data_IF_964886889576
#
_entry.id   IF_964886889576
#
_cell.length_a   1.000
_cell.length_b   1.000
_cell.length_c   1.000
_cell.angle_alpha   90.00
_cell.angle_beta   90.00
_cell.angle_gamma   90.00
#
_symmetry.space_group_name_H-M   'P 1'
#
loop_
_entity.id
_entity.type
_entity.pdbx_description
1 polymer ?
#
# COMPACT_ATOMS: atom_id res chain seq x y z
N UNK A 1 -19.88 -11.74 29.90
CA UNK A 1 -20.61 -10.54 28.64
C UNK A 1 -19.15 -10.50 27.50
N UNK A 2 -19.61 -11.29 26.60
CA UNK A 2 -18.77 -12.14 26.08
C UNK A 2 -18.14 -11.60 24.41
N UNK A 3 -19.39 -10.74 24.33
CA UNK A 3 -19.18 -10.40 22.72
C UNK A 3 -18.91 -8.83 22.81
N UNK A 4 -17.78 -8.22 23.04
CA UNK A 4 -17.26 -6.81 23.07
C UNK A 4 -16.61 -6.18 21.56
N UNK A 5 -17.37 -6.52 20.99
CA UNK A 5 -16.87 -6.69 19.03
C UNK A 5 -16.09 -5.19 18.87
N UNK A 6 -16.79 -4.20 19.33
CA UNK A 6 -16.63 -2.51 19.54
C UNK A 6 -15.02 -2.25 19.98
N UNK A 7 -14.60 -2.89 21.32
CA UNK A 7 -13.49 -2.73 22.01
C UNK A 7 -12.36 -2.38 20.96
N UNK A 8 -12.07 -3.70 19.98
CA UNK A 8 -10.90 -3.46 18.88
C UNK A 8 -11.48 -3.52 17.48
N UNK A 9 -11.01 -2.69 16.81
CA UNK A 9 -11.11 -2.81 15.23
C UNK A 9 -11.35 -3.82 14.66
N UNK A 10 -11.72 -4.50 13.32
CA UNK A 10 -11.92 -5.11 12.52
C UNK A 10 -10.72 -5.95 12.55
N UNK A 11 -10.04 -4.95 11.82
CA UNK A 11 -8.49 -5.50 11.88
C UNK A 11 -7.35 -5.74 12.86
N UNK A 12 -8.51 -6.11 14.07
CA UNK A 12 -7.45 -6.57 15.12
C UNK A 12 -8.32 -7.74 15.64
N UNK A 13 -9.53 -8.05 15.22
CA UNK A 13 -10.31 -9.02 15.41
C UNK A 13 -9.66 -10.20 16.00
N UNK A 14 -8.06 -10.75 15.72
CA UNK A 14 -7.49 -11.76 16.18
C UNK A 14 -6.95 -11.81 17.79
N UNK A 15 -7.17 -10.95 18.06
CA UNK A 15 -6.28 -10.26 19.55
C UNK A 15 -6.91 -10.72 20.73
N UNK A 16 -7.03 -12.14 21.24
CA UNK A 16 -7.89 -11.91 22.48
C UNK A 16 -7.58 -12.02 23.68
N UNK A 17 -8.24 -11.53 24.67
CA UNK A 17 -7.90 -11.17 26.13
C UNK A 17 -8.76 -10.74 26.94
N UNK A 18 -8.39 -10.28 28.07
CA UNK A 18 -9.64 -10.04 29.22
C UNK A 18 -9.59 -8.53 29.51
N UNK A 19 -10.55 -7.58 29.67
CA UNK A 19 -10.15 -6.29 30.00
C UNK A 19 -11.20 -6.66 31.21
N UNK A 20 -10.87 -6.48 32.46
CA UNK A 20 -10.75 -5.66 33.64
C UNK A 20 -10.53 -4.61 33.69
N UNK A 21 -12.16 -3.63 34.44
CA UNK A 21 -12.30 -2.39 34.61
C UNK A 21 -12.81 -2.00 35.59
N UNK A 22 -12.44 -1.41 36.95
CA UNK A 22 -13.36 -0.91 37.56
C UNK A 22 -14.04 -0.14 37.23
N UNK A 23 -13.77 0.93 36.53
CA UNK A 23 -14.47 2.38 36.27
C UNK A 23 -15.69 2.28 35.19
N UNK A 24 -15.85 1.09 34.68
CA UNK A 24 -17.21 0.54 34.05
C UNK A 24 -18.86 0.30 34.81
N UNK A 25 -19.00 0.85 34.85
CA UNK A 25 -20.75 1.16 35.87
C UNK A 25 -21.20 -0.33 35.27
N UNK A 26 -21.11 -1.11 36.56
CA UNK A 26 -21.78 -2.34 36.85
C UNK A 26 -23.47 -2.52 36.15
N UNK A 27 -23.83 -1.43 36.37
CA UNK A 27 -25.35 -1.66 36.31
C UNK A 27 -26.22 -1.10 35.08
N UNK A 28 -25.31 -1.32 33.70
CA UNK A 28 -25.76 0.05 32.90
C UNK A 28 -26.44 -1.59 31.61
N UNK A 29 -27.09 -1.08 31.10
CA UNK A 29 -27.77 -1.80 29.68
C UNK A 29 -26.10 -1.99 28.64
N UNK A 30 -26.17 -2.99 27.84
CA UNK A 30 -24.94 -3.66 26.56
C UNK A 30 -24.56 -2.19 25.71
N UNK A 31 -26.63 -1.59 25.61
CA UNK A 31 -26.53 -0.48 24.33
C UNK A 31 -25.87 0.87 25.23
N UNK A 32 -26.29 0.98 26.33
CA UNK A 32 -25.68 2.49 26.81
C UNK A 32 -23.92 1.93 27.29
N UNK A 33 -23.74 0.94 27.48
CA UNK A 33 -22.28 0.50 27.62
C UNK A 33 -21.52 1.33 26.58
N UNK A 34 -22.17 0.75 25.25
CA UNK A 34 -21.40 1.01 23.77
C UNK A 34 -21.03 2.43 23.56
N UNK A 35 -22.01 3.02 23.88
CA UNK A 35 -22.04 4.65 23.90
C UNK A 35 -21.34 5.59 24.64
N UNK A 36 -20.60 4.89 26.13
CA UNK A 36 -19.78 5.09 27.03
C UNK A 36 -18.97 5.89 26.61
N UNK A 37 -18.42 7.23 26.77
CA UNK A 37 -16.72 7.24 26.40
C UNK A 37 -15.50 6.87 27.04
N UNK A 38 -15.65 5.71 28.32
CA UNK A 38 -15.02 5.01 28.76
C UNK A 38 -14.32 4.15 27.90
N UNK A 39 -15.15 3.62 27.37
CA UNK A 39 -15.08 2.16 26.29
C UNK A 39 -13.88 3.20 25.06
N UNK A 40 -14.69 3.66 25.14
CA UNK A 40 -14.03 4.38 23.33
C UNK A 40 -12.52 4.99 23.96
N UNK A 41 -11.78 5.14 25.28
CA UNK A 41 -10.94 5.44 25.49
C UNK A 41 -9.82 4.38 26.09
N UNK A 42 -10.71 3.18 26.32
CA UNK A 42 -10.18 2.13 26.19
C UNK A 42 -9.71 1.44 25.00
N UNK A 43 -10.38 1.21 24.43
CA UNK A 43 -10.63 0.97 22.87
C UNK A 43 -8.89 1.30 22.24
N UNK A 44 -8.84 2.64 22.20
CA UNK A 44 -7.78 3.35 21.80
C UNK A 44 -6.73 3.32 22.44
N UNK A 45 -6.37 3.04 24.07
CA UNK A 45 -5.29 2.68 23.73
C UNK A 45 -4.76 1.08 24.48
N UNK A 46 -5.87 -0.20 23.84
CA UNK A 46 -5.77 -1.27 23.41
C UNK A 46 -5.27 -1.07 22.04
N UNK A 47 -6.05 -0.53 20.91
CA UNK A 47 -4.90 -0.70 19.74
C UNK A 47 -3.95 0.03 19.56
N UNK A 48 -3.32 1.03 20.35
CA UNK A 48 -1.97 1.67 20.94
C UNK A 48 -0.86 0.61 21.36
N UNK A 49 -1.67 -0.29 22.04
CA UNK A 49 -0.87 -1.04 22.36
C UNK A 49 -0.16 -2.26 21.76
N UNK A 50 -1.54 -3.03 21.00
CA UNK A 50 -1.26 -3.97 20.19
C UNK A 50 -0.29 -3.25 19.13
N UNK A 51 0.30 -2.22 18.24
CA UNK A 51 0.83 -1.60 17.60
C UNK A 51 1.78 -1.85 18.33
N UNK A 52 2.44 -1.55 19.57
CA UNK A 52 3.70 -1.57 20.58
C UNK A 52 3.94 -2.78 20.31
N UNK A 53 3.11 -3.66 20.55
CA UNK A 53 3.18 -4.82 20.76
C UNK A 53 3.92 -6.05 19.56
N UNK A 54 3.11 -5.54 18.23
CA UNK A 54 3.47 -5.54 16.58
C UNK A 54 5.13 -4.92 16.96
N UNK A 55 5.21 -3.83 16.95
CA UNK A 55 6.61 -3.00 16.91
C UNK A 55 7.96 -4.08 17.90
N UNK A 56 7.45 -4.19 18.68
CA UNK A 56 8.46 -5.20 19.53
C UNK A 56 8.65 -6.86 18.94
N UNK A 57 7.68 -7.10 18.41
CA UNK A 57 7.93 -8.33 17.57
C UNK A 57 8.61 -8.34 16.43
N UNK A 58 8.18 -7.01 15.69
CA UNK A 58 9.27 -6.70 14.51
C UNK A 58 11.03 -6.93 14.93
N UNK A 59 11.33 -6.19 16.02
CA UNK A 59 12.79 -6.65 16.90
C UNK A 59 13.32 -8.14 16.59
N UNK A 60 12.36 -9.26 16.43
CA UNK A 60 12.97 -10.65 15.87
C UNK A 60 12.51 -10.80 14.79
N UNK A 61 13.36 -11.02 13.75
CA UNK A 61 13.15 -11.42 12.20
C UNK A 61 12.48 -12.63 12.05
N UNK A 62 12.31 -13.71 12.68
CA UNK A 62 12.11 -15.24 12.67
C UNK A 62 10.46 -14.86 13.12
N UNK A 63 10.10 -14.40 14.63
CA UNK A 63 8.90 -14.11 15.15
C UNK A 63 7.96 -13.81 14.10
N UNK A 64 8.33 -12.29 13.34
CA UNK A 64 7.81 -11.42 12.70
C UNK A 64 8.02 -12.05 11.71
N UNK A 65 7.92 -12.73 11.05
CA UNK A 65 7.89 -13.64 9.69
C UNK A 65 6.62 -14.71 9.95
N UNK A 66 6.66 -15.12 10.91
CA UNK A 66 5.43 -15.81 11.34
C UNK A 66 4.38 -14.89 11.65
N UNK A 67 4.26 -13.69 12.66
CA UNK A 67 3.58 -12.77 12.34
C UNK A 67 2.90 -12.48 11.14
N UNK A 68 3.84 -12.12 10.42
CA UNK A 68 3.42 -11.16 8.90
C UNK A 68 2.76 -12.37 8.29
N UNK A 69 3.24 -13.74 7.60
CA UNK A 69 2.36 -14.94 7.53
C UNK A 69 1.04 -14.87 7.82
N UNK A 70 0.84 -14.74 9.10
CA UNK A 70 -0.59 -15.04 9.63
C UNK A 70 -1.24 -13.57 9.62
N UNK A 71 -1.00 -13.07 9.73
CA UNK A 71 -1.52 -11.62 10.04
C UNK A 71 -1.31 -10.44 9.12
N UNK A 72 -0.44 -10.54 8.38
CA UNK A 72 -0.21 -9.46 7.39
C UNK A 72 -1.71 -8.89 6.42
N UNK A 73 -2.82 -9.48 6.17
CA UNK A 73 -4.07 -9.40 5.77
C UNK A 73 -4.60 -8.14 6.73
N UNK A 74 -4.79 -8.32 7.79
CA UNK A 74 -5.60 -7.88 8.79
C UNK A 74 -4.40 -6.38 8.93
N UNK A 75 -3.27 -6.20 8.95
CA UNK A 75 -2.30 -5.07 8.86
C UNK A 75 -2.68 -4.32 7.73
N UNK A 76 -2.74 -4.85 6.50
CA UNK A 76 -3.19 -4.08 5.09
C UNK A 76 -4.44 -3.41 5.78
N UNK A 77 -5.87 -4.59 5.89
CA UNK A 77 -6.71 -3.65 6.41
C UNK A 77 -6.82 -2.43 7.82
N UNK A 78 -5.90 -2.67 8.26
CA UNK A 78 -5.75 -1.87 9.65
C UNK A 78 -5.41 -0.27 8.63
N UNK A 79 -4.15 0.06 7.67
CA UNK A 79 -3.94 0.90 7.07
C UNK A 79 -5.30 1.82 6.48
N UNK A 80 -6.10 1.13 5.80
CA UNK A 80 -7.20 1.29 5.04
C UNK A 80 -8.25 1.92 6.18
N UNK A 81 -8.77 1.09 7.37
CA UNK A 81 -9.78 1.88 8.18
C UNK A 81 -9.36 2.66 9.39
N UNK A 82 -7.84 2.82 9.78
CA UNK A 82 -7.47 3.24 10.85
C UNK A 82 -6.26 4.44 10.42
N UNK A 83 -7.07 5.46 9.84
CA UNK A 83 -6.46 6.70 9.39
C UNK A 83 -5.20 7.29 10.31
N UNK A 84 -5.81 6.75 11.84
CA UNK A 84 -4.65 7.83 12.93
C UNK A 84 -3.24 6.90 12.98
N UNK A 85 -3.74 5.69 12.73
CA UNK A 85 -2.01 4.61 13.08
C UNK A 85 -1.75 4.54 11.57
N UNK A 86 -2.08 4.76 10.64
CA UNK A 86 -1.82 4.37 9.72
C UNK A 86 -0.23 4.57 9.44
N UNK A 87 0.02 5.20 9.40
CA UNK A 87 1.71 5.71 9.95
C UNK A 87 2.50 4.57 10.14
N UNK A 88 2.19 4.37 11.70
CA UNK A 88 2.88 3.00 12.54
C UNK A 88 2.37 1.61 11.84
N UNK A 89 1.29 1.83 11.45
CA UNK A 89 1.23 -0.04 10.91
C UNK A 89 1.30 0.42 9.70
N UNK A 90 1.70 0.98 8.73
CA UNK A 90 2.97 0.96 7.15
C UNK A 90 4.23 1.18 7.75
N UNK A 91 4.70 0.83 8.77
CA UNK A 91 6.07 0.64 9.23
C UNK A 91 6.42 -1.16 9.08
N UNK A 92 5.02 -1.53 9.73
CA UNK A 92 4.99 -3.06 9.70
C UNK A 92 5.07 -4.05 8.65
N UNK A 93 4.79 -2.92 7.36
CA UNK A 93 4.98 -3.82 5.75
C UNK A 93 5.77 -4.28 5.66
N UNK A 94 6.05 -5.08 5.27
CA UNK A 94 6.89 -6.07 4.19
C UNK A 94 6.34 -6.56 2.48
N UNK A 95 7.61 -6.53 1.87
CA UNK A 95 7.51 -6.48 0.62
C UNK A 95 8.40 -7.25 0.10
N UNK A 96 8.24 -8.03 -1.01
CA UNK A 96 9.32 -8.57 -1.93
C UNK A 96 9.66 -7.07 -3.40
N UNK A 97 10.75 -7.47 -2.97
CA UNK A 97 11.63 -6.48 -3.76
C UNK A 97 12.59 -6.84 -5.15
N UNK A 98 12.79 -6.22 -6.36
CA UNK A 98 13.77 -6.70 -7.41
C UNK A 98 15.01 -6.46 -6.77
N UNK A 99 15.33 -6.26 -5.59
CA UNK A 99 16.60 -6.26 -4.67
C UNK A 99 17.06 -7.14 -3.72
N UNK A 100 15.62 -7.87 -3.22
CA UNK A 100 15.67 -8.51 -1.98
C UNK A 100 15.46 -9.94 -2.55
N UNK A 101 15.28 -10.26 -3.55
CA UNK A 101 14.96 -11.58 -4.08
C UNK A 101 13.73 -12.01 -3.23
N UNK A 102 13.96 -13.64 -2.69
CA UNK A 102 12.83 -14.46 -1.69
C UNK A 102 12.76 -14.43 -0.56
N UNK A 103 13.67 -12.80 -0.02
CA UNK A 103 13.43 -12.48 1.32
C UNK A 103 12.71 -11.03 1.29
N UNK A 104 11.78 -10.68 2.09
CA UNK A 104 10.61 -9.96 2.05
C UNK A 104 11.44 -8.64 2.94
N UNK A 105 11.63 -7.10 2.56
CA UNK A 105 12.33 -6.14 2.95
C UNK A 105 10.72 -5.17 3.64
N UNK A 106 11.53 -3.76 4.63
CA UNK A 106 10.30 -3.02 5.11
C UNK A 106 10.84 -1.75 4.09
N UNK A 107 9.39 -1.24 3.96
CA UNK A 107 10.24 0.08 3.51
C UNK A 107 10.93 1.30 3.44
N UNK A 108 11.08 1.09 4.76
CA UNK A 108 12.53 1.74 5.60
C UNK A 108 13.79 1.39 5.03
N UNK A 109 13.89 -0.44 4.61
CA UNK A 109 15.06 -0.76 3.87
C UNK A 109 15.48 -0.75 2.83
N UNK A 110 14.16 0.05 2.04
CA UNK A 110 13.63 0.17 0.34
C UNK A 110 14.67 1.34 0.56
N UNK A 111 14.06 2.70 1.04
CA UNK A 111 14.60 3.62 0.82
C UNK A 111 16.12 3.72 1.30
N UNK A 112 16.83 3.01 2.50
CA UNK A 112 18.08 3.32 3.06
C UNK A 112 18.80 3.04 1.64
N UNK A 113 18.27 1.95 0.85
CA UNK A 113 18.91 1.53 -0.74
C UNK A 113 18.51 2.09 -1.98
N UNK A 114 17.55 3.38 -1.66
CA UNK A 114 17.33 4.69 -2.84
C UNK A 114 18.57 5.17 -3.17
N UNK A 115 18.92 5.20 -4.71
CA UNK A 115 20.01 6.19 -5.18
C UNK A 115 19.79 7.38 -4.74
N UNK A 116 20.65 8.08 -4.65
CA UNK A 116 20.73 9.58 -4.66
C UNK A 116 19.90 10.44 -5.65
N UNK A 117 18.67 11.16 -5.78
CA UNK A 117 18.15 11.47 -7.11
C UNK A 117 16.84 11.01 -7.19
N UNK A 118 16.76 9.51 -6.44
CA UNK A 118 15.25 8.98 -6.78
C UNK A 118 14.43 9.43 -5.60
N UNK A 119 13.53 10.64 -6.12
CA UNK A 119 12.60 10.60 -5.11
C UNK A 119 11.55 10.03 -5.29
N UNK A 120 11.15 8.64 -5.67
CA UNK A 120 9.76 8.11 -6.17
C UNK A 120 9.97 6.43 -5.94
N UNK A 121 9.38 5.93 -5.08
CA UNK A 121 9.39 4.62 -4.43
C UNK A 121 8.21 3.67 -5.80
N UNK A 122 8.68 3.27 -6.34
CA UNK A 122 8.29 2.42 -7.60
C UNK A 122 7.63 0.71 -6.64
N UNK A 123 6.84 0.97 -6.41
CA UNK A 123 5.89 -0.19 -6.06
C UNK A 123 4.88 -0.52 -6.86
N UNK A 124 4.79 -1.84 -7.59
CA UNK A 124 3.86 -2.80 -8.03
C UNK A 124 2.56 -2.09 -7.52
N UNK A 125 2.18 -2.45 -6.38
CA UNK A 125 0.94 -2.46 -5.56
C UNK A 125 0.81 -2.42 -4.41
N UNK A 126 0.75 -1.27 -4.01
CA UNK A 126 0.89 -0.78 -2.52
C UNK A 126 0.23 0.79 -2.23
N UNK A 127 -0.72 1.18 -1.26
CA UNK A 127 -1.66 2.04 -0.81
C UNK A 127 -0.70 2.40 0.18
N UNK A 128 0.22 2.84 0.99
CA UNK A 128 0.94 3.38 2.39
C UNK A 128 1.03 4.56 2.60
N UNK A 129 1.02 5.83 3.58
CA UNK A 129 1.19 6.95 3.51
C UNK A 129 2.34 7.46 3.87
N UNK A 130 3.27 8.55 3.33
CA UNK A 130 4.55 8.98 3.09
C UNK A 130 4.91 9.90 2.22
N UNK A 131 5.45 9.35 1.15
CA UNK A 131 6.40 9.77 -0.20
C UNK A 131 5.58 9.76 -0.96
N UNK A 132 5.27 10.01 -2.58
CA UNK A 132 4.79 10.15 -3.75
C UNK A 132 5.23 8.96 -4.28
N UNK A 133 4.23 7.61 -3.98
CA UNK A 133 4.65 6.17 -4.46
C UNK A 133 4.29 6.46 -5.98
N UNK A 134 4.73 5.54 -7.15
CA UNK A 134 4.46 5.43 -8.29
C UNK A 134 4.31 4.50 -8.49
N UNK A 135 3.13 4.02 -9.22
CA UNK A 135 3.35 2.42 -9.66
C UNK A 135 3.56 2.08 -11.01
N UNK A 136 4.13 1.33 -11.52
CA UNK A 136 4.80 0.85 -12.30
C UNK A 136 4.09 0.85 -13.83
N UNK A 137 3.02 0.70 -13.60
CA UNK A 137 1.63 0.27 -14.89
C UNK A 137 0.75 1.67 -14.82
N UNK A 138 1.33 2.83 -13.93
CA UNK A 138 0.37 4.03 -14.45
C UNK A 138 0.98 5.02 -14.92
N UNK A 139 1.09 6.12 -15.66
CA UNK A 139 1.69 6.96 -16.57
C UNK A 139 1.95 7.97 -15.16
N UNK A 140 3.50 8.64 -16.01
CA UNK A 140 3.77 9.86 -14.58
C UNK A 140 5.00 9.37 -14.38
N UNK A 141 5.47 7.90 -14.32
CA UNK A 141 6.83 7.11 -14.21
C UNK A 141 8.03 8.11 -14.65
N UNK A 142 8.63 8.61 -13.54
CA UNK A 142 10.08 9.59 -13.97
C UNK A 142 10.94 8.79 -12.93
N UNK A 143 12.32 8.18 -14.80
CA UNK A 143 13.29 6.71 -13.65
C UNK A 143 14.10 8.40 -14.43
N UNK A 144 15.34 7.83 -13.17
CA UNK A 144 16.73 9.33 -13.12
C UNK A 144 17.56 8.72 -14.32
N UNK A 145 17.69 9.66 -15.57
CA UNK A 145 18.15 9.09 -16.86
C UNK A 145 19.57 9.97 -16.93
N UNK A 146 20.72 9.33 -17.60
CA UNK A 146 21.53 10.55 -17.71
C UNK A 146 21.46 11.11 -18.68
N UNK A 147 22.44 12.39 -19.03
CA UNK A 147 21.87 13.53 -19.91
C UNK A 147 21.72 13.02 -21.49
N UNK A 148 22.59 11.83 -21.57
CA UNK A 148 22.71 11.18 -23.05
C UNK A 148 21.38 10.27 -23.09
N UNK A 149 21.05 9.48 -22.43
CA UNK A 149 19.59 8.70 -22.16
C UNK A 149 18.40 9.51 -22.76
N UNK A 150 18.50 10.58 -21.91
CA UNK A 150 17.31 12.11 -22.10
C UNK A 150 17.23 11.96 -23.76
N UNK A 151 18.73 12.63 -24.26
CA UNK A 151 18.92 12.92 -25.57
C UNK A 151 18.42 11.81 -26.64
N UNK A 152 18.54 10.59 -26.51
CA UNK A 152 18.62 9.44 -27.22
C UNK A 152 16.74 9.25 -27.39
N UNK A 153 16.29 9.53 -25.96
CA UNK A 153 14.46 9.48 -25.94
C UNK A 153 14.57 10.95 -26.96
N UNK A 154 14.48 12.07 -26.70
CA UNK A 154 14.06 13.03 -27.37
C UNK A 154 14.00 12.36 -28.81
N UNK A 155 15.44 12.11 -29.48
CA UNK A 155 15.25 11.90 -30.70
C UNK A 155 14.39 10.41 -31.03
N UNK A 156 14.15 9.36 -30.50
CA UNK A 156 13.14 8.83 -30.67
C UNK A 156 11.49 8.88 -30.58
N UNK A 157 11.71 9.97 -29.52
CA UNK A 157 10.07 10.35 -29.70
C UNK A 157 10.04 11.08 -31.16
N UNK A 158 10.79 11.66 -31.89
CA UNK A 158 10.60 12.42 -32.70
C UNK A 158 10.27 11.88 -34.07
N UNK A 159 11.66 10.73 -34.02
CA UNK A 159 11.42 9.62 -34.85
C UNK A 159 10.25 9.00 -35.14
N UNK A 160 9.34 8.57 -34.22
CA UNK A 160 8.38 7.53 -34.04
C UNK A 160 7.16 8.68 -33.62
N UNK A 161 6.97 9.64 -33.06
CA UNK A 161 5.84 10.56 -33.46
C UNK A 161 4.77 10.68 -34.77
N UNK A 162 5.49 10.76 -35.85
CA UNK A 162 4.59 10.52 -36.76
C UNK A 162 3.27 8.82 -36.86
N UNK A 163 4.21 8.07 -36.42
CA UNK A 163 3.96 6.33 -36.38
C UNK A 163 3.26 5.98 -35.46
N UNK A 164 3.12 6.94 -34.03
CA UNK A 164 2.27 7.01 -32.97
C UNK A 164 1.13 7.54 -33.47
N UNK A 165 0.92 8.70 -33.91
CA UNK A 165 -0.30 9.27 -34.70
C UNK A 165 -1.35 8.54 -35.79
N UNK A 166 -0.42 7.72 -36.61
CA UNK A 166 -1.13 7.03 -37.88
C UNK A 166 -1.55 5.67 -36.49
N UNK A 167 -0.97 5.12 -35.80
CA UNK A 167 -1.54 4.12 -35.03
C UNK A 167 -2.43 4.61 -33.50
N UNK A 168 -2.72 5.66 -33.50
CA UNK A 168 -3.81 6.29 -33.00
C UNK A 168 -5.04 6.53 -33.60
N UNK A 169 -4.68 7.38 -34.79
CA UNK A 169 -5.92 7.27 -35.85
C UNK A 169 -6.24 5.80 -36.12
N UNK A 170 -5.72 4.81 -36.28
CA UNK A 170 -6.37 2.95 -35.99
C UNK A 170 -7.21 2.76 -35.67
N UNK A 171 -6.58 3.18 -34.41
CA UNK A 171 -7.38 2.42 -32.92
C UNK A 171 -8.24 3.84 -32.64
N UNK A 172 -8.84 4.43 -33.19
CA UNK A 172 -9.34 5.55 -32.85
C UNK A 172 -9.92 5.85 -31.19
N UNK A 173 -11.09 5.53 -31.01
CA UNK A 173 -11.56 5.51 -29.33
C UNK A 173 -10.90 4.00 -28.42
N UNK A 174 -10.51 3.36 -29.28
CA UNK A 174 -10.16 2.37 -28.44
C UNK A 174 -8.59 2.62 -26.83
N UNK A 175 -7.91 3.43 -27.90
CA UNK A 175 -6.35 3.98 -27.24
C UNK A 175 -6.85 5.39 -26.72
N UNK A 176 -6.85 5.60 -25.39
CA UNK A 176 -6.84 7.57 -24.94
C UNK A 176 -5.63 8.25 -25.81
N UNK A 177 -4.04 7.35 -25.83
CA UNK A 177 -2.85 7.97 -26.19
C UNK A 177 -2.26 6.76 -26.40
N UNK A 178 -1.18 7.24 -27.31
CA UNK A 178 -0.22 6.47 -28.03
C UNK A 178 1.39 7.37 -27.61
N UNK A 179 2.22 7.20 -27.23
CA UNK A 179 3.58 7.50 -26.30
C UNK A 179 4.41 6.53 -26.79
N UNK A 180 6.03 6.88 -27.20
CA UNK A 180 7.04 6.06 -27.13
C UNK A 180 7.60 5.82 -25.69
N UNK A 181 7.40 4.88 -24.88
CA UNK A 181 7.86 4.74 -23.57
C UNK A 181 9.16 4.25 -23.57
N UNK A 182 10.23 4.45 -22.15
CA UNK A 182 11.44 4.04 -21.60
C UNK A 182 11.14 3.34 -21.15
N UNK A 183 10.06 2.99 -20.35
CA UNK A 183 10.14 2.00 -19.63
C UNK A 183 10.35 0.43 -19.86
N UNK A 184 10.22 -0.02 -21.18
CA UNK A 184 10.01 -1.15 -22.27
C UNK A 184 11.12 -0.93 -22.54
N UNK A 185 11.54 -2.42 -21.97
CA UNK A 185 13.12 -3.04 -22.68
C UNK A 185 13.02 -4.09 -23.87
N UNK A 186 12.73 -5.10 -23.67
CA UNK A 186 12.16 -6.42 -24.63
C UNK A 186 10.82 -6.55 -25.33
N UNK A 187 10.13 -6.19 -24.63
CA UNK A 187 8.76 -5.78 -25.34
C UNK A 187 8.04 -4.96 -25.86
N UNK A 188 7.40 -5.45 -26.94
CA UNK A 188 6.94 -4.05 -28.08
C UNK A 188 6.19 -2.95 -27.55
N UNK A 189 5.28 -3.26 -26.83
CA UNK A 189 4.65 -2.25 -26.35
C UNK A 189 4.07 -2.61 -24.99
N UNK A 190 3.22 -1.95 -24.35
CA UNK A 190 3.39 -2.10 -22.94
C UNK A 190 1.82 -0.99 -22.91
N UNK A 191 0.41 -1.62 -22.46
CA UNK A 191 -0.39 -0.63 -21.59
C UNK A 191 -0.27 -0.27 -20.29
N UNK A 192 -0.79 1.17 -20.53
CA UNK A 192 -0.86 1.78 -19.34
C UNK A 192 -2.24 2.30 -19.14
N UNK A 193 -2.13 2.39 -17.19
CA UNK A 193 -3.67 3.13 -16.94
C UNK A 193 -3.44 4.48 -16.98
N UNK A 194 -3.73 5.70 -16.76
CA UNK A 194 -3.93 6.79 -16.29
C UNK A 194 -3.90 6.90 -15.02
N UNK A 195 -2.78 8.70 -14.57
CA UNK A 195 -2.66 8.73 -13.31
C UNK A 195 -3.44 8.08 -12.00
N UNK A 196 -4.89 8.50 -12.39
CA UNK A 196 -6.01 8.77 -11.18
C UNK A 196 -6.56 7.63 -11.74
N UNK A 197 -6.44 6.89 -12.56
CA UNK A 197 -7.43 5.74 -12.94
C UNK A 197 -7.50 4.45 -12.17
N UNK A 198 -8.13 3.52 -12.76
CA UNK A 198 -8.15 2.07 -11.92
C UNK A 198 -7.05 1.52 -12.55
N UNK A 199 -6.15 0.34 -11.92
CA UNK A 199 -5.01 -0.37 -12.68
C UNK A 199 -6.22 -1.53 -12.90
N UNK A 200 -5.76 -2.23 -14.24
CA UNK A 200 -6.45 -3.58 -14.68
C UNK A 200 -6.26 -4.78 -13.62
N UNK A 201 -5.29 -4.62 -12.53
CA UNK A 201 -5.54 -5.42 -11.26
C UNK A 201 -6.39 -4.95 -10.49
N UNK A 202 -6.82 -4.08 -10.43
CA UNK A 202 -7.76 -2.89 -9.29
C UNK A 202 -9.22 -3.26 -10.01
N UNK A 203 -9.55 -3.05 -11.48
CA UNK A 203 -10.30 -3.69 -12.35
C UNK A 203 -11.11 -4.81 -12.03
N UNK A 204 -9.89 -5.87 -11.95
CA UNK A 204 -10.28 -7.54 -11.80
C UNK A 204 -10.90 -7.46 -10.61
N UNK A 205 -10.30 -6.94 -9.34
CA UNK A 205 -10.62 -7.24 -7.95
C UNK A 205 -12.13 -7.05 -7.68
N UNK A 206 -12.56 -5.36 -8.67
CA UNK A 206 -13.71 -4.51 -8.28
C UNK A 206 -14.53 -5.74 -9.02
N UNK A 207 -14.55 -6.25 -9.99
CA UNK A 207 -15.31 -7.08 -11.05
C UNK A 207 -15.68 -8.64 -10.09
N UNK A 208 -14.57 -8.65 -9.35
CA UNK A 208 -15.34 -10.59 -8.31
C UNK A 208 -16.02 -9.64 -6.96
N UNK A 209 -15.65 -8.56 -6.57
CA UNK A 209 -16.32 -8.09 -5.19
C UNK A 209 -18.07 -7.72 -5.48
N UNK A 210 -18.76 -7.30 -7.07
CA UNK A 210 -19.70 -6.93 -7.65
C UNK A 210 -20.40 -7.96 -7.83
#
# INVERSE_FOLDING_TARGET
MDNCEELLPECLSFVKGIVDSEDLPLNISREMLQQNKILKVISKNLVKKCIELFQEIAENKEDYNKFYEAFSKNLKLGIHEDSQNKTKLAELLRYHSTKSGDEMTSLKDYVTRMKEGQNQHLLHHCRSAGKKRVSTTKEGLKLDESEDEKKKKEALKERFDGLCKVMKDVLGDKVEKMTVSDRVVDSLCCLVTGEYGWTANMERIMRHKL
#
